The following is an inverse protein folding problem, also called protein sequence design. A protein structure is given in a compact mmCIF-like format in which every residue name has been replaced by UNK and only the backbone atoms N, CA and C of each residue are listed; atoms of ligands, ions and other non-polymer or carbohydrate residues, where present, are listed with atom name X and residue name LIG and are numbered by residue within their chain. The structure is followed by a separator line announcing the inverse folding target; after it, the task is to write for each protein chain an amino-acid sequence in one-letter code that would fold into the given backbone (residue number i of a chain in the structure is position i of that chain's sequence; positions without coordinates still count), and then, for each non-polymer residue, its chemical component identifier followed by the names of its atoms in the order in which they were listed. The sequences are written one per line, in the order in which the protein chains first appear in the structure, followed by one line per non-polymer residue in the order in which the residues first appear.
data_IF_281101325567
#
_entry.id   IF_281101325567
#
_cell.length_a   1.000
_cell.length_b   1.000
_cell.length_c   1.000
_cell.angle_alpha   90.00
_cell.angle_beta   90.00
_cell.angle_gamma   90.00
#
_symmetry.space_group_name_H-M   'P 1'
#
loop_
_entity.id
_entity.type
_entity.pdbx_description
1 polymer ?
#
# COMPACT_ATOMS: atom_id res chain seq x y z
N UNK A 1 -29.69 13.27 -14.70
CA UNK A 1 -29.13 12.95 -13.22
C UNK A 1 -27.92 13.06 -12.81
N UNK A 2 -26.95 13.44 -13.62
CA UNK A 2 -25.58 13.32 -13.13
C UNK A 2 -25.21 13.69 -11.44
N UNK A 3 -25.05 12.28 -10.96
CA UNK A 3 -24.35 11.79 -9.69
C UNK A 3 -23.39 13.01 -9.63
N UNK A 4 -22.68 13.82 -8.95
CA UNK A 4 -21.30 14.89 -8.45
C UNK A 4 -21.06 13.31 -8.11
N UNK A 5 -19.58 13.85 -8.36
CA UNK A 5 -18.51 12.82 -7.67
C UNK A 5 -17.58 13.54 -6.04
N UNK A 6 -18.25 12.76 -4.86
CA UNK A 6 -17.76 13.97 -3.71
C UNK A 6 -16.60 13.54 -3.70
N UNK A 7 -16.02 14.43 -3.85
CA UNK A 7 -14.13 15.07 -3.17
C UNK A 7 -14.14 14.26 -1.97
N UNK A 8 -13.48 12.88 -2.40
CA UNK A 8 -12.97 12.49 -0.80
C UNK A 8 -12.03 12.95 -0.14
N UNK A 9 -12.36 13.12 1.26
CA UNK A 9 -10.62 14.11 1.30
C UNK A 9 -10.02 12.97 2.61
N UNK A 10 -8.91 12.39 2.77
CA UNK A 10 -8.26 11.79 3.51
C UNK A 10 -8.46 12.66 5.14
N UNK A 11 -8.77 11.61 5.88
CA UNK A 11 -9.02 12.26 7.04
C UNK A 11 -7.84 11.42 8.19
N UNK A 12 -7.23 10.68 7.85
CA UNK A 12 -6.29 9.90 8.58
C UNK A 12 -5.39 8.99 7.08
N UNK A 13 -3.90 9.03 7.20
CA UNK A 13 -3.38 7.81 6.75
C UNK A 13 -2.64 6.99 7.76
N UNK A 14 -2.78 5.87 7.50
CA UNK A 14 -3.18 4.63 7.79
C UNK A 14 -1.41 3.44 8.07
N UNK A 15 -1.49 3.84 6.17
CA UNK A 15 -0.57 2.97 5.45
C UNK A 15 -0.20 4.28 4.13
N UNK A 16 1.25 4.09 3.95
CA UNK A 16 1.78 5.15 2.75
C UNK A 16 3.42 4.25 2.62
N UNK A 17 3.48 3.47 1.66
CA UNK A 17 4.37 3.50 0.57
C UNK A 17 5.38 4.59 0.33
N UNK A 18 6.31 4.78 0.81
CA UNK A 18 6.82 6.04 0.33
C UNK A 18 7.95 5.77 -1.02
N UNK A 19 8.11 4.44 -0.75
CA UNK A 19 9.76 4.07 -1.87
C UNK A 19 8.65 3.71 -2.66
N UNK A 20 7.88 3.22 -2.76
CA UNK A 20 6.48 2.59 -4.01
C UNK A 20 5.99 3.80 -4.70
N UNK A 21 5.35 5.30 -3.88
CA UNK A 21 5.49 6.40 -3.85
C UNK A 21 6.38 7.11 -4.87
N UNK A 22 7.32 7.07 -4.16
CA UNK A 22 8.49 7.89 -4.70
C UNK A 22 8.45 7.01 -6.33
N UNK A 23 8.48 5.82 -6.67
CA UNK A 23 8.99 5.40 -8.00
C UNK A 23 7.96 6.15 -8.71
N UNK A 24 6.67 5.82 -8.86
CA UNK A 24 5.80 6.29 -9.54
C UNK A 24 5.23 7.78 -9.82
N UNK A 25 5.78 8.75 -8.89
CA UNK A 25 5.85 9.85 -8.66
C UNK A 25 7.30 10.40 -9.96
N UNK A 26 8.52 9.61 -9.87
CA UNK A 26 9.77 9.64 -10.43
C UNK A 26 9.12 9.66 -12.14
N UNK A 27 8.88 8.00 -11.86
CA UNK A 27 8.18 7.87 -13.05
C UNK A 27 7.59 8.42 -14.07
N UNK A 28 6.26 8.76 -13.44
CA UNK A 28 5.05 10.11 -14.11
C UNK A 28 6.01 11.25 -14.64
N UNK A 29 6.72 11.67 -13.70
CA UNK A 29 7.43 12.73 -13.97
C UNK A 29 8.50 12.39 -15.02
N UNK A 30 9.27 11.49 -15.70
CA UNK A 30 9.90 11.33 -16.43
C UNK A 30 10.96 11.28 -15.79
N UNK A 31 11.78 11.39 -14.78
CA UNK A 31 12.92 11.00 -13.46
C UNK A 31 13.09 11.80 -12.40
N UNK A 32 14.12 11.75 -11.81
CA UNK A 32 14.40 11.70 -10.69
C UNK A 32 14.22 13.63 -10.23
N UNK A 33 12.88 14.41 -9.85
CA UNK A 33 13.50 15.90 -9.61
C UNK A 33 13.80 16.21 -8.36
N UNK A 34 15.24 16.94 -8.88
CA UNK A 34 15.63 17.75 -7.20
C UNK A 34 14.94 18.75 -6.98
N UNK A 35 13.92 18.96 -5.82
CA UNK A 35 13.10 19.20 -5.16
C UNK A 35 13.51 20.69 -4.68
N UNK A 36 14.83 20.80 -4.48
CA UNK A 36 15.79 22.08 -3.57
C UNK A 36 15.40 23.21 -4.70
N UNK A 37 15.26 23.10 -6.31
CA UNK A 37 15.62 24.20 -6.98
C UNK A 37 14.85 25.22 -7.41
N UNK A 38 15.40 25.98 -7.54
CA UNK A 38 13.83 27.43 -7.80
C UNK A 38 12.96 27.31 -8.93
N UNK A 39 13.21 25.99 -9.92
CA UNK A 39 12.37 25.89 -10.75
C UNK A 39 11.65 25.19 -10.58
N UNK A 40 11.89 23.88 -9.44
CA UNK A 40 10.93 22.98 -9.15
C UNK A 40 10.01 23.55 -8.53
N UNK A 41 10.06 24.83 -7.29
CA UNK A 41 9.36 25.05 -6.37
C UNK A 41 8.36 26.36 -7.49
N UNK A 42 8.89 26.26 -8.29
CA UNK A 42 7.48 27.47 -9.22
C UNK A 42 6.31 25.91 -9.76
N UNK A 43 7.20 24.87 -10.31
CA UNK A 43 6.41 23.79 -10.61
C UNK A 43 5.93 23.16 -9.13
N UNK A 44 6.14 22.97 -7.95
CA UNK A 44 4.91 22.81 -7.24
C UNK A 44 3.88 23.49 -7.09
N UNK A 45 4.41 25.17 -7.28
CA UNK A 45 3.48 26.25 -6.54
C UNK A 45 2.14 26.23 -8.10
N UNK A 46 3.05 25.78 -9.16
CA UNK A 46 1.75 25.67 -10.01
C UNK A 46 0.38 24.72 -10.03
N UNK A 47 1.18 23.55 -9.74
CA UNK A 47 0.81 22.19 -9.20
C UNK A 47 -0.27 22.05 -8.34
N UNK A 48 0.24 23.15 -7.43
CA UNK A 48 -0.72 23.51 -6.76
C UNK A 48 -1.99 24.24 -6.52
N UNK A 49 -1.84 25.44 -7.25
CA UNK A 49 -2.84 26.36 -8.01
C UNK A 49 -3.52 25.78 -9.00
N UNK A 50 -3.39 24.84 -9.61
CA UNK A 50 -4.05 23.65 -10.49
C UNK A 50 -5.03 22.75 -9.98
N UNK A 51 -4.43 21.95 -9.02
CA UNK A 51 -4.72 21.56 -7.62
C UNK A 51 -6.36 22.56 -6.54
N UNK A 52 -5.68 23.90 -6.76
CA UNK A 52 -6.63 25.03 -6.20
C UNK A 52 -7.70 25.41 -7.15
N UNK A 53 -7.42 25.11 -8.77
CA UNK A 53 -7.99 25.46 -9.18
C UNK A 53 -9.58 24.76 -9.88
N UNK A 54 -8.72 23.44 -9.70
CA UNK A 54 -9.59 22.38 -9.65
C UNK A 54 -10.54 21.84 -8.87
N UNK A 55 -10.31 22.44 -7.05
CA UNK A 55 -10.65 22.13 -6.12
C UNK A 55 -11.09 23.54 -6.09
N UNK A 56 -12.50 24.09 -5.94
CA UNK A 56 -12.92 25.42 -5.27
C UNK A 56 -13.05 24.91 -4.03
N UNK A 57 -12.59 25.41 -3.11
CA UNK A 57 -12.10 25.68 -1.69
C UNK A 57 -11.92 24.46 -0.70
N UNK A 58 -10.63 24.68 0.08
CA UNK A 58 -10.56 24.14 1.23
C UNK A 58 -9.29 23.56 1.54
N UNK A 59 -7.84 23.58 1.50
CA UNK A 59 -6.91 23.08 2.30
C UNK A 59 -5.44 24.14 1.83
N UNK A 60 -5.25 24.67 2.96
CA UNK A 60 -4.29 25.39 3.22
C UNK A 60 -2.95 25.01 4.01
N UNK A 61 -2.90 24.07 3.75
CA UNK A 61 -1.53 23.43 3.80
C UNK A 61 -0.26 24.64 3.95
N UNK A 62 -0.57 25.38 3.03
CA UNK A 62 0.86 26.30 2.88
C UNK A 62 1.25 27.08 3.98
N UNK A 63 0.12 27.41 4.88
CA UNK A 63 0.40 28.40 6.25
C UNK A 63 1.29 28.03 7.12
N UNK A 64 1.31 25.80 7.31
CA UNK A 64 1.97 25.13 8.14
C UNK A 64 3.33 25.19 7.66
N UNK A 65 3.50 25.08 6.17
CA UNK A 65 4.78 24.93 5.74
C UNK A 65 5.78 26.17 5.41
N UNK A 66 5.20 27.38 5.49
CA UNK A 66 6.07 28.42 5.32
C UNK A 66 6.65 29.13 6.74
N UNK A 67 6.09 28.57 8.12
CA UNK A 67 6.85 28.94 9.23
C UNK A 67 7.90 28.18 9.55
N UNK A 68 8.36 26.88 9.05
CA UNK A 68 9.21 25.62 9.11
C UNK A 68 10.72 26.28 8.39
N UNK A 69 10.06 27.32 7.47
CA UNK A 69 11.53 27.42 6.43
C UNK A 69 11.91 28.61 6.86
N UNK A 70 11.19 29.65 7.15
CA UNK A 70 11.61 31.50 7.77
C UNK A 70 12.54 31.41 8.99
N UNK A 71 12.64 29.67 9.77
CA UNK A 71 13.25 29.85 10.77
C UNK A 71 14.66 29.95 10.79
N UNK A 72 15.42 31.03 10.55
CA UNK A 72 16.66 30.82 10.87
C UNK A 72 17.45 30.72 12.07
N UNK A 73 18.36 29.82 12.59
CA UNK A 73 19.62 30.06 13.79
C UNK A 73 20.04 28.56 14.40
N UNK A 74 21.28 28.88 14.31
CA UNK A 74 22.62 28.43 14.78
C UNK A 74 22.60 27.23 15.75
N UNK A 75 23.29 26.42 15.78
CA UNK A 75 23.68 25.43 17.20
C UNK A 75 23.13 24.12 17.59
N UNK A 76 23.29 23.13 17.33
CA UNK A 76 22.94 21.90 17.90
C UNK A 76 21.12 21.43 17.76
N UNK A 77 21.32 20.09 18.17
CA UNK A 77 20.44 19.14 17.98
C UNK A 77 20.50 18.14 16.84
N UNK A 78 20.85 17.01 16.71
CA UNK A 78 21.30 15.75 15.45
C UNK A 78 20.00 15.10 15.06
N UNK A 79 19.01 14.73 15.45
CA UNK A 79 17.82 14.11 15.50
C UNK A 79 16.23 14.51 15.43
N UNK A 80 16.16 15.69 15.73
CA UNK A 80 15.05 16.54 15.72
C UNK A 80 14.34 16.80 13.99
N UNK A 81 15.62 17.58 14.42
CA UNK A 81 15.57 18.04 12.38
C UNK A 81 15.39 17.20 11.85
N UNK A 82 16.53 15.83 11.53
CA UNK A 82 16.00 15.24 11.10
C UNK A 82 14.41 14.18 10.41
N UNK A 83 14.25 14.15 11.76
CA UNK A 83 12.83 13.80 11.66
C UNK A 83 11.67 14.85 11.28
N UNK A 84 12.10 16.16 11.37
CA UNK A 84 11.04 17.49 10.64
C UNK A 84 11.03 17.22 9.44
N UNK A 85 12.72 17.11 8.93
CA UNK A 85 12.62 17.03 7.29
C UNK A 85 12.31 15.84 6.81
N UNK A 86 12.39 15.15 7.25
CA UNK A 86 12.05 13.29 7.07
C UNK A 86 10.41 13.63 6.66
N UNK A 87 9.58 13.91 7.93
CA UNK A 87 8.06 14.12 7.90
C UNK A 87 7.69 14.95 6.85
N UNK A 88 8.20 16.65 6.62
CA UNK A 88 8.16 17.26 5.25
C UNK A 88 8.21 16.78 4.03
N UNK A 89 9.44 15.96 3.68
CA UNK A 89 9.73 15.41 2.85
C UNK A 89 8.52 14.25 1.99
N UNK A 90 8.07 13.58 3.35
CA UNK A 90 7.12 12.45 3.50
C UNK A 90 5.82 13.20 3.16
N UNK A 91 5.25 14.18 3.60
CA UNK A 91 3.93 14.81 3.54
C UNK A 91 4.16 15.43 2.32
N UNK A 92 5.08 15.74 1.85
CA UNK A 92 5.16 16.80 0.36
C UNK A 92 5.17 15.37 -0.77
N UNK A 93 5.74 14.27 -0.90
CA UNK A 93 5.95 13.08 -1.70
C UNK A 93 4.37 12.68 -1.99
N UNK A 94 3.66 12.57 -0.41
CA UNK A 94 1.88 12.12 -0.28
C UNK A 94 1.29 13.07 -1.01
N UNK A 95 1.32 14.51 -0.95
CA UNK A 95 0.54 15.21 -1.97
C UNK A 95 0.76 15.28 -3.40
N UNK A 96 2.08 14.35 -3.65
CA UNK A 96 2.31 14.80 -5.32
C UNK A 96 1.82 13.34 -5.92
N UNK A 97 2.21 12.13 -5.05
CA UNK A 97 1.37 10.84 -5.69
C UNK A 97 -0.14 11.28 -5.44
N UNK A 98 -0.91 11.42 -4.41
CA UNK A 98 -2.09 11.57 -4.64
C UNK A 98 -2.42 12.22 -6.03
N UNK A 99 -1.97 13.42 -6.47
CA UNK A 99 -2.49 14.36 -7.24
C UNK A 99 -2.02 13.95 -8.72
N UNK A 100 -1.34 13.09 -8.65
CA UNK A 100 -1.09 11.85 -9.99
C UNK A 100 -1.75 10.73 -10.15
N UNK A 101 -1.79 10.40 -8.64
CA UNK A 101 -2.99 9.17 -8.60
C UNK A 101 -4.11 8.86 -8.90
N UNK A 102 -4.67 9.88 -8.40
CA UNK A 102 -6.43 9.89 -8.59
C UNK A 102 -6.86 10.31 -10.54
N UNK A 103 -5.86 10.54 -11.33
CA UNK A 103 -5.73 11.00 -12.45
C UNK A 103 -5.51 9.55 -13.18
N UNK A 104 -4.73 8.45 -12.13
CA UNK A 104 -3.97 8.03 -13.30
C UNK A 104 -4.64 6.29 -13.33
N UNK A 105 -4.91 5.88 -14.16
CA UNK A 105 -6.32 4.54 -14.88
C UNK A 105 -5.32 3.37 -14.46
N UNK A 106 -4.42 3.40 -14.25
CA UNK A 106 -3.14 2.16 -13.66
C UNK A 106 -3.10 1.89 -12.00
N UNK A 107 -4.08 2.98 -11.59
CA UNK A 107 -4.43 3.20 -10.05
C UNK A 107 -5.59 2.88 -9.73
N UNK A 108 -5.88 1.34 -8.81
CA UNK A 108 -7.20 1.19 -8.68
C UNK A 108 -7.16 1.73 -7.69
N UNK A 109 -8.56 2.90 -7.50
CA UNK A 109 -8.98 3.29 -5.90
C UNK A 109 -9.88 1.94 -5.42
N UNK A 110 -9.76 1.46 -4.19
CA UNK A 110 -10.80 0.52 -3.70
C UNK A 110 -11.12 1.39 -2.57
N UNK A 111 -12.52 1.51 -2.44
CA UNK A 111 -12.86 2.55 -1.66
C UNK A 111 -14.01 1.90 -0.17
N UNK A 112 -13.74 2.03 0.63
CA UNK A 112 -14.15 2.02 1.87
C UNK A 112 -14.40 0.23 1.79
N UNK A 113 -13.14 -0.20 1.85
CA UNK A 113 -12.74 -1.97 1.76
C UNK A 113 -12.56 -1.96 3.40
N UNK A 114 -13.22 -3.47 3.71
CA UNK A 114 -12.39 -3.78 4.73
C UNK A 114 -11.33 -5.06 4.05
N UNK A 115 -10.23 -5.60 4.93
CA UNK A 115 -9.66 -6.51 4.36
C UNK A 115 -9.35 -7.63 5.65
N UNK A 116 -9.06 -8.53 4.80
CA UNK A 116 -9.01 -9.95 6.33
C UNK A 116 -7.64 -11.11 5.28
N UNK A 117 -6.88 -11.39 6.29
CA UNK A 117 -5.81 -12.30 5.96
C UNK A 117 -6.55 -13.93 5.27
N UNK A 118 -6.06 -14.06 4.74
CA UNK A 118 -6.07 -15.17 4.36
C UNK A 118 -5.68 -16.63 4.97
N UNK A 119 -6.45 -17.44 5.30
CA UNK A 119 -6.48 -18.66 6.62
C UNK A 119 -5.28 -19.71 5.68
N UNK A 120 -4.60 -19.90 6.60
CA UNK A 120 -3.01 -20.94 6.80
C UNK A 120 -1.82 -20.11 6.11
N UNK A 121 -2.20 -18.69 5.78
CA UNK A 121 -1.19 -18.19 5.74
C UNK A 121 -0.07 -17.19 5.99
N UNK A 122 1.16 -17.08 5.60
CA UNK A 122 2.17 -16.52 6.01
C UNK A 122 1.61 -14.83 6.80
N UNK A 123 0.37 -14.36 6.44
CA UNK A 123 0.04 -13.11 7.11
C UNK A 123 -0.85 -13.68 8.11
N UNK A 124 -1.25 -14.29 8.46
CA UNK A 124 -1.99 -15.11 9.66
C UNK A 124 -1.01 -15.23 10.70
N UNK A 125 0.13 -15.85 10.06
CA UNK A 125 1.42 -16.39 11.01
C UNK A 125 2.29 -15.16 11.61
N UNK A 126 2.17 -13.98 10.77
CA UNK A 126 2.70 -12.53 11.08
C UNK A 126 2.01 -12.08 12.34
N UNK A 127 0.63 -11.90 11.92
CA UNK A 127 -0.29 -11.32 12.93
C UNK A 127 -0.36 -12.00 14.20
N UNK A 128 0.08 -13.59 14.34
CA UNK A 128 0.15 -14.11 15.80
C UNK A 128 1.71 -14.53 16.48
N UNK A 129 2.39 -14.14 15.84
CA UNK A 129 3.87 -14.47 15.94
C UNK A 129 4.65 -14.01 16.99
N UNK A 130 3.97 -12.67 17.34
CA UNK A 130 4.68 -12.07 18.32
C UNK A 130 4.14 -12.45 19.63
N UNK A 131 2.89 -13.14 20.12
CA UNK A 131 2.31 -13.28 21.29
C UNK A 131 2.99 -15.08 21.31
N UNK A 132 3.47 -15.37 20.18
CA UNK A 132 4.11 -16.99 20.27
C UNK A 132 5.29 -16.80 21.25
N UNK A 133 6.20 -15.60 21.51
CA UNK A 133 7.52 -15.53 21.61
C UNK A 133 6.87 -15.86 23.59
N UNK A 134 5.83 -15.74 24.18
CA UNK A 134 5.19 -15.78 25.64
C UNK A 134 5.28 -17.27 25.55
N UNK A 135 5.59 -18.08 25.04
CA UNK A 135 5.46 -19.85 25.50
C UNK A 135 6.77 -20.15 25.91
N UNK A 136 6.78 -20.78 26.86
CA UNK A 136 8.11 -21.16 27.67
C UNK A 136 9.00 -22.32 26.80
N UNK A 137 9.78 -22.07 26.64
CA UNK A 137 11.02 -23.06 25.31
C UNK A 137 10.97 -24.45 25.90
N UNK A 138 10.53 -24.74 27.41
CA UNK A 138 10.72 -26.53 27.80
C UNK A 138 9.24 -26.45 27.54
N UNK A 139 8.07 -25.83 27.02
CA UNK A 139 7.07 -26.50 25.73
C UNK A 139 6.85 -26.33 24.23
N UNK A 140 7.66 -25.65 23.71
CA UNK A 140 8.41 -25.49 22.90
C UNK A 140 9.92 -26.03 22.53
N UNK A 141 10.54 -26.73 22.05
CA UNK A 141 11.60 -26.65 22.02
C UNK A 141 12.76 -26.52 20.57
N UNK A 142 11.95 -25.51 20.02
CA UNK A 142 11.96 -24.85 18.82
C UNK A 142 12.46 -23.39 19.30
N UNK A 143 13.25 -22.49 18.92
CA UNK A 143 13.41 -21.06 19.18
C UNK A 143 12.68 -20.07 18.05
N UNK A 144 11.76 -20.03 18.33
CA UNK A 144 10.71 -18.94 17.51
C UNK A 144 10.88 -17.88 17.60
N UNK A 145 12.14 -17.46 17.87
CA UNK A 145 12.51 -15.81 18.07
C UNK A 145 13.05 -16.07 16.66
N UNK A 146 14.40 -17.23 16.53
CA UNK A 146 15.12 -17.49 15.43
C UNK A 146 13.97 -17.89 14.29
N UNK A 147 13.09 -18.64 14.38
CA UNK A 147 12.17 -19.32 13.30
C UNK A 147 11.18 -17.97 12.99
N UNK A 148 10.75 -16.97 13.37
CA UNK A 148 10.38 -15.89 13.62
C UNK A 148 10.87 -15.19 12.18
N UNK A 149 12.71 -14.51 12.91
CA UNK A 149 13.27 -14.03 11.89
C UNK A 149 13.94 -14.51 10.67
N UNK A 150 14.09 -15.96 10.59
CA UNK A 150 13.87 -16.85 9.36
C UNK A 150 12.39 -16.87 8.62
N UNK A 151 11.58 -16.61 8.90
CA UNK A 151 10.03 -16.92 8.31
C UNK A 151 9.60 -15.30 7.55
N UNK A 152 9.67 -14.39 8.91
CA UNK A 152 9.29 -13.38 8.47
C UNK A 152 10.40 -12.00 8.26
N UNK A 153 11.80 -12.33 8.44
CA UNK A 153 12.63 -10.98 8.74
C UNK A 153 12.68 -10.90 7.32
N UNK A 154 13.33 -11.22 6.43
CA UNK A 154 13.28 -11.07 4.90
C UNK A 154 11.87 -10.91 4.16
N UNK A 155 10.52 -11.02 4.92
CA UNK A 155 9.82 -10.47 3.86
C UNK A 155 9.39 -9.06 4.32
N UNK A 156 8.93 -8.98 2.82
CA UNK A 156 8.44 -7.53 2.57
C UNK A 156 7.10 -7.21 2.86
N UNK A 157 6.44 -7.46 1.82
CA UNK A 157 4.80 -7.73 1.31
C UNK A 157 4.03 -9.16 1.95
N UNK A 158 2.92 -8.38 2.76
CA UNK A 158 2.25 -9.60 2.89
C UNK A 158 0.41 -9.46 2.59
N UNK A 159 -0.50 -10.27 2.38
CA UNK A 159 -1.41 -10.52 1.59
C UNK A 159 -2.56 -10.38 2.24
N UNK A 160 -3.90 -9.53 1.83
CA UNK A 160 -4.65 -9.60 2.43
C UNK A 160 -5.92 -9.96 1.17
N UNK A 161 -7.09 -10.10 1.87
CA UNK A 161 -8.03 -10.28 0.65
C UNK A 161 -9.29 -9.18 1.01
N UNK A 162 -9.82 -8.80 -0.26
CA UNK A 162 -11.13 -7.83 0.31
C UNK A 162 -12.38 -8.20 1.01
N UNK A 163 -12.73 -8.04 1.84
CA UNK A 163 -13.96 -8.48 2.90
C UNK A 163 -14.90 -8.41 2.09
N UNK A 164 -15.67 -7.07 1.26
CA UNK A 164 -16.57 -6.82 -0.09
C UNK A 164 -16.94 -7.93 -1.18
N UNK A 165 -15.91 -8.95 -1.27
CA UNK A 165 -15.94 -9.96 -2.26
C UNK A 165 -16.43 -11.19 -1.31
N UNK A 166 -17.54 -11.31 -2.09
CA UNK A 166 -17.95 -12.91 -0.95
C UNK A 166 -17.73 -14.18 -1.94
N UNK A 167 -16.40 -14.09 -3.03
CA UNK A 167 -15.72 -14.88 -4.01
C UNK A 167 -14.62 -14.40 -4.00
N UNK A 168 -13.52 -14.62 -3.59
CA UNK A 168 -12.07 -13.85 -3.32
C UNK A 168 -12.25 -13.53 -4.77
N UNK A 169 -11.68 -12.26 -5.04
CA UNK A 169 -11.03 -12.01 -6.83
C UNK A 169 -10.19 -10.85 -6.62
N UNK A 170 -9.84 -10.29 -5.68
CA UNK A 170 -8.61 -9.54 -5.35
C UNK A 170 -7.70 -9.66 -4.18
N UNK A 171 -6.53 -9.52 -4.25
CA UNK A 171 -5.45 -9.83 -3.16
C UNK A 171 -4.81 -8.59 -2.55
N UNK A 172 -4.98 -7.38 -1.96
CA UNK A 172 -3.91 -6.61 -1.58
C UNK A 172 -2.53 -6.57 -0.87
N UNK A 173 -1.70 -6.52 -1.54
CA UNK A 173 -0.43 -6.44 -0.63
C UNK A 173 0.04 -5.55 -0.09
N UNK A 174 0.39 -5.61 1.22
CA UNK A 174 0.95 -4.17 2.31
C UNK A 174 2.42 -4.53 2.11
N UNK A 175 3.63 -3.61 2.45
CA UNK A 175 4.46 -3.76 2.71
C UNK A 175 4.36 -3.19 4.77
N UNK A 176 4.82 -4.17 5.28
CA UNK A 176 4.96 -4.46 6.42
C UNK A 176 5.92 -2.97 7.38
N UNK A 177 6.62 -2.31 6.39
CA UNK A 177 7.56 -1.40 7.03
C UNK A 177 7.09 0.29 6.69
N UNK A 178 5.84 0.45 5.60
CA UNK A 178 4.51 0.87 5.61
C UNK A 178 3.77 1.63 6.44
N UNK A 179 3.49 1.48 7.63
CA UNK A 179 2.52 1.30 8.27
C UNK A 179 2.65 2.64 9.07
N UNK A 180 1.83 3.62 9.14
CA UNK A 180 1.93 4.71 9.79
C UNK A 180 1.33 4.74 11.40
N UNK A 181 1.55 5.73 12.16
CA UNK A 181 1.22 5.90 13.40
C UNK A 181 0.75 4.08 14.44
N UNK A 182 1.80 2.95 14.41
CA UNK A 182 1.71 1.81 14.92
C UNK A 182 0.68 0.89 14.78
N UNK A 183 0.42 1.14 13.41
CA UNK A 183 -0.93 0.30 13.07
C UNK A 183 0.54 -0.81 12.42
N UNK A 184 -0.93 -1.93 12.30
CA UNK A 184 -0.46 -3.55 12.28
C UNK A 184 -1.46 -4.08 11.12
N UNK A 185 -1.15 -5.12 10.26
CA UNK A 185 -2.26 -5.92 9.69
C UNK A 185 -3.29 -6.30 10.65
N UNK A 186 -3.35 -6.67 11.70
CA UNK A 186 -3.90 -6.84 12.60
C UNK A 186 -5.51 -6.17 12.68
N UNK A 187 -4.69 -4.65 13.11
CA UNK A 187 -5.93 -3.52 12.61
C UNK A 187 -6.81 -3.17 11.43
N UNK A 188 -5.85 -3.45 10.36
CA UNK A 188 -6.29 -3.42 9.26
C UNK A 188 -7.92 -4.20 8.92
N UNK A 189 -8.09 -5.76 9.82
CA UNK A 189 -9.55 -6.11 9.58
C UNK A 189 -9.84 -5.76 10.05
N UNK A 190 -10.32 -4.62 10.95
CA UNK A 190 -11.09 -3.87 11.68
C UNK A 190 -11.47 -2.26 11.34
N UNK A 191 -10.95 -1.85 9.95
CA UNK A 191 -11.36 -0.53 9.32
C UNK A 191 -11.70 -0.54 8.36
N UNK A 192 -12.32 0.12 8.19
CA UNK A 192 -12.97 0.26 6.33
C UNK A 192 -12.09 1.82 5.84
N UNK A 193 -10.88 1.42 4.92
CA UNK A 193 -10.23 2.00 4.73
C UNK A 193 -10.04 2.50 3.04
N UNK A 194 -10.11 3.92 2.06
CA UNK A 194 -9.55 3.87 0.49
C UNK A 194 -8.14 3.32 0.51
N UNK A 195 -8.34 2.52 -0.12
CA UNK A 195 -6.94 2.20 -0.72
C UNK A 195 -6.13 2.57 -2.26
N UNK A 196 -5.52 2.57 -2.58
CA UNK A 196 -4.65 3.23 -3.41
C UNK A 196 -3.72 1.68 -4.11
N UNK A 197 -4.20 0.91 -5.18
CA UNK A 197 -3.30 -0.36 -4.95
C UNK A 197 -2.89 0.10 -6.76
N UNK A 198 -1.67 -0.59 -6.79
CA UNK A 198 -0.51 -0.71 -8.47
C UNK A 198 -1.20 -2.30 -8.68
N UNK A 199 -1.94 -2.29 -9.64
CA UNK A 199 -1.87 -3.79 -10.32
C UNK A 199 -0.44 -4.56 -10.44
N UNK A 200 -0.12 -5.62 -10.57
CA UNK A 200 1.30 -6.16 -10.27
C UNK A 200 1.46 -7.50 -10.96
N UNK A 201 0.62 -8.33 -10.59
CA UNK A 201 0.30 -9.50 -11.44
C UNK A 201 -1.12 -10.32 -11.26
N UNK A 202 -1.17 -11.98 -10.97
CA UNK A 202 -2.49 -12.36 -10.61
C UNK A 202 -1.67 -13.99 -9.69
N UNK A 203 -2.84 -13.96 -8.89
CA UNK A 203 -2.17 -15.71 -8.07
C UNK A 203 -3.23 -16.29 -8.12
N UNK A 204 -3.60 -17.71 -8.17
CA UNK A 204 -4.57 -18.40 -7.50
C UNK A 204 -4.71 -18.51 -5.81
N UNK A 205 -5.52 -19.11 -5.20
CA UNK A 205 -6.33 -18.11 -3.55
C UNK A 205 -5.60 -19.82 -2.89
N UNK A 206 -4.94 -21.13 -3.50
CA UNK A 206 -4.44 -22.03 -3.26
C UNK A 206 -2.57 -21.44 -3.36
N UNK A 207 -2.38 -20.86 -3.93
CA UNK A 207 -0.78 -20.03 -3.69
C UNK A 207 -1.25 -19.11 -2.57
N UNK A 208 -1.64 -18.40 -1.74
CA UNK A 208 -1.95 -17.71 -0.87
C UNK A 208 -1.58 -18.30 0.65
N UNK A 209 -1.42 -19.41 0.55
CA UNK A 209 -1.19 -20.67 2.02
C UNK A 209 0.09 -20.46 1.89
N UNK A 210 0.63 -21.21 3.23
CA UNK A 210 2.13 -21.19 3.48
C UNK A 210 2.49 -21.87 2.95
N UNK A 211 1.87 -23.20 2.86
CA UNK A 211 2.66 -23.94 2.20
C UNK A 211 2.74 -24.39 0.55
N UNK A 212 1.74 -23.06 0.28
CA UNK A 212 2.43 -23.43 -1.65
C UNK A 212 3.18 -22.02 -1.49
N UNK A 213 3.48 -20.95 -1.24
CA UNK A 213 4.17 -20.02 -1.01
C UNK A 213 5.63 -20.02 -2.05
N UNK A 214 5.79 -21.06 -1.89
CA UNK A 214 7.72 -21.33 -2.47
C UNK A 214 7.00 -22.68 -3.66
N UNK A 215 5.73 -22.88 -3.66
CA UNK A 215 5.62 -23.75 -4.93
C UNK A 215 5.44 -23.22 -6.20
N UNK A 216 6.60 -23.07 -7.04
CA UNK A 216 6.36 -22.84 -8.37
C UNK A 216 6.15 -23.69 -9.09
N UNK A 217 4.38 -23.84 -9.46
CA UNK A 217 4.12 -24.64 -10.23
C UNK A 217 3.90 -24.19 -11.41
N UNK A 218 4.99 -24.92 -11.96
CA UNK A 218 4.96 -25.09 -13.83
C UNK A 218 3.62 -24.91 -14.08
N UNK A 219 3.18 -23.98 -15.05
CA UNK A 219 2.00 -24.46 -16.06
C UNK A 219 1.97 -25.62 -16.37
N UNK A 220 1.83 -27.07 -16.06
CA UNK A 220 1.97 -27.98 -16.98
C UNK A 220 0.68 -27.69 -17.87
N UNK A 221 0.92 -27.36 -19.30
CA UNK A 221 -0.19 -27.55 -20.20
C UNK A 221 -0.21 -28.82 -20.32
N UNK A 222 -0.79 -29.54 -19.84
CA UNK A 222 -1.30 -30.68 -19.56
C UNK A 222 -2.54 -30.58 -20.69
N UNK A 223 -2.80 -30.89 -22.00
CA UNK A 223 -3.30 -30.68 -22.97
C UNK A 223 -5.11 -31.29 -22.77
N UNK A 224 -5.60 -30.56 -22.29
CA UNK A 224 -7.19 -31.14 -21.72
C UNK A 224 -7.95 -32.11 -23.16
N UNK A 225 -8.14 -33.03 -23.40
CA UNK A 225 -8.66 -33.89 -24.04
C UNK A 225 -10.52 -33.39 -24.56
N UNK A 226 -10.49 -32.56 -23.79
CA UNK A 226 -12.14 -31.50 -23.69
C UNK A 226 -11.74 -30.78 -24.12
N UNK A 227 -10.60 -29.75 -24.48
CA UNK A 227 -10.06 -28.95 -25.50
C UNK A 227 -10.15 -29.12 -26.84
N UNK A 228 -9.78 -30.03 -26.91
CA UNK A 228 -9.61 -30.89 -28.22
C UNK A 228 -11.04 -30.74 -29.11
N UNK A 229 -12.19 -31.58 -28.22
CA UNK A 229 -12.70 -32.01 -28.67
C UNK A 229 -14.52 -30.48 -28.49
N UNK A 230 -14.16 -29.74 -27.75
CA UNK A 230 -15.26 -28.63 -27.40
C UNK A 230 -14.58 -27.58 -28.28
N UNK A 231 -13.50 -26.80 -28.30
CA UNK A 231 -12.95 -25.65 -28.65
C UNK A 231 -12.94 -24.76 -27.83
N UNK A 232 -13.62 -24.81 -26.43
CA UNK A 232 -13.73 -24.37 -25.23
C UNK A 232 -12.33 -24.36 -24.71
N UNK A 233 -11.64 -23.01 -24.27
CA UNK A 233 -10.73 -23.25 -23.23
C UNK A 233 -11.56 -23.22 -22.00
N UNK A 234 -11.17 -24.64 -21.48
CA UNK A 234 -11.17 -24.33 -20.21
C UNK A 234 -10.49 -23.61 -19.23
N UNK A 235 -9.88 -22.07 -19.38
CA UNK A 235 -9.29 -21.47 -18.44
C UNK A 235 -10.34 -21.17 -17.30
N UNK A 236 -9.77 -22.42 -16.21
CA UNK A 236 -11.12 -22.08 -14.69
C UNK A 236 -10.58 -20.68 -14.23
N UNK A 237 -10.97 -19.21 -15.30
CA UNK A 237 -10.48 -17.63 -14.74
C UNK A 237 -11.47 -17.73 -13.36
N UNK A 238 -12.08 -18.65 -12.73
CA UNK A 238 -12.92 -18.65 -11.77
C UNK A 238 -11.98 -18.39 -10.66
N UNK A 239 -10.43 -18.78 -10.66
CA UNK A 239 -9.39 -19.32 -9.65
C UNK A 239 -8.32 -18.06 -9.92
N UNK A 240 -8.35 -17.16 -10.36
CA UNK A 240 -7.56 -16.11 -10.46
C UNK A 240 -8.06 -14.75 -10.17
N UNK A 241 -7.26 -14.49 -9.13
CA UNK A 241 -6.74 -13.48 -8.26
C UNK A 241 -5.95 -12.19 -8.92
N UNK A 242 -6.30 -11.32 -8.99
CA UNK A 242 -5.71 -10.00 -9.16
C UNK A 242 -5.14 -9.56 -7.82
N UNK A 243 -3.54 -8.80 -8.07
CA UNK A 243 -2.48 -8.88 -7.02
C UNK A 243 -2.42 -7.14 -7.23
N UNK A 244 -2.43 -6.63 -6.16
CA UNK A 244 -2.00 -5.26 -5.90
C UNK A 244 -1.18 -4.81 -4.83
N UNK A 245 -0.48 -4.24 -5.32
CA UNK A 245 0.51 -3.30 -4.70
C UNK A 245 0.28 -2.12 -4.14
N UNK A 246 -0.37 -2.08 -2.43
CA UNK A 246 -1.00 -1.45 -1.77
C UNK A 246 0.42 0.18 -1.73
N UNK A 247 0.11 0.93 -2.35
CA UNK A 247 0.64 2.25 -1.93
C UNK A 247 0.28 3.40 -0.72
N UNK A 248 -1.12 3.67 -0.78
CA UNK A 248 -1.28 4.49 -0.15
C UNK A 248 -2.94 3.73 1.25
N UNK A 249 -2.93 3.84 1.53
CA UNK A 249 -4.76 3.48 2.76
C UNK A 249 -5.17 4.44 3.54
N UNK A 250 -5.97 4.53 3.88
CA UNK A 250 -6.51 5.46 5.05
C UNK A 250 -8.22 5.87 5.02
N UNK A 251 -8.52 6.31 6.09
CA UNK A 251 -9.94 6.76 6.75
C UNK A 251 -10.10 8.12 5.39
N UNK A 252 -11.48 8.36 4.77
CA UNK A 252 -11.85 9.44 3.72
C UNK A 252 -12.70 9.96 4.71
N UNK A 253 -13.50 11.27 4.53
CA UNK A 253 -14.74 12.12 4.79
C UNK A 253 -15.46 11.65 3.85
N UNK A 254 -16.59 10.98 4.34
CA UNK A 254 -17.48 11.12 3.45
C UNK A 254 -18.38 12.18 3.44
#
# INVERSE_FOLDING_TARGET
MTKKSKNSKFLKIIYFDEVAANDFVTIKNGGKIDWSTNENKERLAKLVAEIDAQAKTGFNLFSTFKATISGSVNTGYDSKMAKIMESTISNTLLTDYLSLAVKDKNIHIFKSEEVYAPEESITIYKMYSSYLNVVPKEEIPIDLTELNKAILGDRGYYQMLLGSEPVPKTVLRFNINAFKNSYTLADLSKMNLTYYGIKVGTCTMNQLSMENEFKFEKKKSEIDVTEIVTGEKSEDKNDLLDVYDVVLGGVISE
#
